data_IF_363410983963
#
_entry.id   IF_363410983963
#
_cell.length_a   1.000
_cell.length_b   1.000
_cell.length_c   1.000
_cell.angle_alpha   90.00
_cell.angle_beta   90.00
_cell.angle_gamma   90.00
#
_symmetry.space_group_name_H-M   'P 1'
#
loop_
_entity.id
_entity.type
_entity.pdbx_description
1 polymer ?
#
# COMPACT_ATOMS: atom_id res chain seq x y z
N UNK A 1 -18.49 -19.30 6.61
CA UNK A 1 -18.51 -18.16 7.20
C UNK A 1 -17.94 -17.53 8.20
N UNK A 2 -16.72 -17.67 8.78
CA UNK A 2 -16.14 -17.35 9.95
C UNK A 2 -16.18 -15.47 10.80
N UNK A 3 -16.19 -15.97 11.84
CA UNK A 3 -17.34 -14.73 12.50
C UNK A 3 -16.55 -13.59 12.50
N UNK A 4 -15.15 -13.64 12.35
CA UNK A 4 -14.06 -12.42 11.88
C UNK A 4 -14.64 -11.34 10.71
N UNK A 5 -15.49 -12.05 9.86
CA UNK A 5 -15.67 -11.70 8.40
C UNK A 5 -17.04 -10.61 9.00
N UNK A 6 -17.75 -11.53 9.72
CA UNK A 6 -18.96 -10.54 10.19
C UNK A 6 -18.32 -9.46 11.21
N UNK A 7 -17.88 -9.60 12.31
CA UNK A 7 -17.34 -8.92 13.08
C UNK A 7 -16.30 -7.00 12.79
N UNK A 8 -15.74 -7.86 11.30
CA UNK A 8 -15.26 -6.66 10.70
C UNK A 8 -15.97 -5.94 9.94
N UNK A 9 -17.25 -6.31 9.58
CA UNK A 9 -18.49 -5.65 9.18
C UNK A 9 -18.82 -4.66 9.60
N UNK A 10 -18.95 -4.21 10.93
CA UNK A 10 -19.90 -3.47 11.83
C UNK A 10 -18.60 -2.32 12.43
N UNK A 11 -17.41 -2.77 11.74
CA UNK A 11 -16.54 -1.15 11.97
C UNK A 11 -17.24 -0.19 11.12
N UNK A 12 -17.15 1.22 11.76
CA UNK A 12 -17.17 2.00 11.00
C UNK A 12 -16.38 2.36 9.95
N UNK A 13 -16.92 2.82 8.77
CA UNK A 13 -15.66 3.66 8.03
C UNK A 13 -14.76 4.80 8.19
N UNK A 14 -13.84 4.79 8.94
CA UNK A 14 -12.87 5.63 9.74
C UNK A 14 -11.54 5.59 9.50
N UNK A 15 -10.78 5.99 9.74
CA UNK A 15 -9.30 5.58 10.36
C UNK A 15 -8.76 5.33 11.59
N UNK A 16 -8.15 3.96 11.63
CA UNK A 16 -7.74 3.18 13.12
C UNK A 16 -6.75 3.42 13.24
N UNK A 17 -6.26 3.67 14.77
CA UNK A 17 -5.07 3.37 15.37
C UNK A 17 -4.89 2.23 15.87
N UNK A 18 -4.24 1.76 14.07
CA UNK A 18 -3.64 0.35 14.21
C UNK A 18 -2.31 -0.21 14.82
N UNK A 19 -1.45 1.35 14.68
CA UNK A 19 -0.28 1.06 15.43
C UNK A 19 0.24 0.81 16.87
N UNK A 20 -1.32 1.89 17.08
CA UNK A 20 -1.27 1.36 19.39
C UNK A 20 -2.09 0.13 19.34
N UNK A 21 -2.35 -0.54 18.59
CA UNK A 21 -2.95 -1.86 18.99
C UNK A 21 -1.61 -3.00 19.31
N UNK A 22 -2.07 -4.00 20.56
CA UNK A 22 -0.92 -4.65 21.15
C UNK A 22 -1.72 -6.07 20.96
N UNK A 23 -2.79 -6.30 20.62
CA UNK A 23 -3.25 -7.33 20.83
C UNK A 23 -2.23 -9.09 20.82
N UNK A 24 -1.79 -10.05 21.02
CA UNK A 24 -1.82 -11.16 21.07
C UNK A 24 -2.01 -11.86 19.44
N UNK A 25 -1.04 -12.20 18.64
CA UNK A 25 -1.25 -13.67 17.74
C UNK A 25 -2.24 -14.34 17.67
N UNK A 26 -3.42 -14.00 16.90
CA UNK A 26 -4.74 -15.12 17.25
C UNK A 26 -4.37 -16.54 16.04
N UNK A 27 -3.79 -15.82 15.04
CA UNK A 27 -3.98 -16.90 14.23
C UNK A 27 -3.04 -16.35 12.73
N UNK A 28 -3.76 -17.22 11.60
CA UNK A 28 -3.83 -17.00 10.31
C UNK A 28 -4.80 -16.78 9.75
N UNK A 29 -4.86 -16.07 9.05
CA UNK A 29 -6.03 -15.43 7.95
C UNK A 29 -5.90 -16.24 6.47
N UNK A 30 -6.74 -17.04 6.14
CA UNK A 30 -6.69 -17.19 4.65
C UNK A 30 -7.20 -15.69 3.56
N UNK A 31 -6.66 -14.97 3.68
CA UNK A 31 -6.26 -13.42 2.89
C UNK A 31 -4.89 -13.43 2.14
N UNK A 32 -5.13 -12.93 0.90
CA UNK A 32 -4.04 -12.91 0.08
C UNK A 32 -4.24 -11.67 -0.90
N UNK A 33 -3.24 -10.38 -0.47
CA UNK A 33 -3.47 -9.94 -1.55
C UNK A 33 -2.58 -9.73 -2.38
N UNK A 34 -3.35 -10.49 -3.42
CA UNK A 34 -2.45 -10.48 -4.88
C UNK A 34 -1.68 -9.06 -5.54
N UNK A 35 -0.50 -9.49 -6.38
CA UNK A 35 0.12 -8.44 -7.07
C UNK A 35 -0.78 -7.14 -7.86
N UNK A 36 -1.88 -7.80 -8.39
CA UNK A 36 -2.54 -6.96 -8.80
C UNK A 36 -4.09 -6.59 -8.65
N UNK A 37 -3.54 -6.40 -6.72
CA UNK A 37 -4.28 -5.38 -6.17
C UNK A 37 -5.67 -6.43 -5.62
N UNK A 38 -5.85 -7.69 -6.45
CA UNK A 38 -6.82 -8.31 -6.01
C UNK A 38 -6.87 -8.91 -4.51
N UNK A 39 -7.78 -9.24 -3.73
CA UNK A 39 -8.04 -9.71 -2.19
C UNK A 39 -8.68 -10.85 -2.45
N UNK A 40 -8.12 -11.75 -2.24
CA UNK A 40 -8.64 -12.72 -1.72
C UNK A 40 -8.97 -13.56 -0.85
N UNK A 41 -10.19 -13.98 -0.34
CA UNK A 41 -10.35 -14.93 1.07
C UNK A 41 -10.52 -15.90 0.72
N UNK A 42 -10.14 -17.49 0.80
CA UNK A 42 -10.26 -18.82 1.13
C UNK A 42 -10.43 -19.46 -0.64
N UNK A 43 -9.27 -18.48 -1.33
CA UNK A 43 -9.15 -18.48 -2.69
C UNK A 43 -9.70 -17.99 -3.54
N UNK A 44 -10.96 -17.21 -3.17
CA UNK A 44 -12.20 -16.50 -3.60
C UNK A 44 -11.66 -14.89 -3.88
N UNK A 45 -11.71 -14.35 -5.00
CA UNK A 45 -11.68 -12.56 -5.08
C UNK A 45 -13.11 -12.00 -3.81
N UNK A 46 -12.67 -11.02 -3.09
CA UNK A 46 -13.55 -10.34 -2.19
C UNK A 46 -14.36 -9.28 -3.38
N UNK A 47 -15.15 -9.83 -3.69
CA UNK A 47 -15.99 -9.13 -4.61
C UNK A 47 -16.86 -7.43 -3.93
N UNK A 48 -16.43 -7.10 -2.50
CA UNK A 48 -16.95 -6.11 -1.78
C UNK A 48 -16.16 -5.22 -1.73
N UNK A 49 -16.36 -3.77 -2.64
CA UNK A 49 -14.85 -3.19 -2.50
C UNK A 49 -14.70 -2.25 -0.97
N UNK A 50 -15.94 -1.99 -0.46
CA UNK A 50 -16.41 -1.58 1.21
C UNK A 50 -15.37 -2.47 1.79
N UNK A 51 -15.31 -3.75 1.90
CA UNK A 51 -14.98 -4.62 3.17
C UNK A 51 -13.53 -4.81 2.72
N UNK A 52 -13.20 -4.70 1.52
CA UNK A 52 -11.80 -4.63 1.07
C UNK A 52 -11.53 -2.95 2.05
N UNK A 53 -11.66 -1.83 1.39
CA UNK A 53 -11.62 -0.69 1.77
C UNK A 53 -11.68 -1.11 3.54
N UNK A 54 -12.08 -1.32 4.40
CA UNK A 54 -12.32 -1.48 5.42
C UNK A 54 -11.10 -2.57 6.04
N UNK A 55 -10.44 -3.70 5.39
CA UNK A 55 -9.64 -4.67 5.96
C UNK A 55 -7.82 -3.47 5.61
N UNK A 56 -8.32 -2.93 4.66
CA UNK A 56 -7.00 -1.97 4.03
C UNK A 56 -6.75 -1.21 5.03
N UNK A 57 -7.69 -0.45 6.00
CA UNK A 57 -7.43 0.11 6.71
C UNK A 57 -6.88 -0.15 8.18
N UNK A 58 -7.24 -1.95 8.23
CA UNK A 58 -7.06 -2.88 9.56
C UNK A 58 -5.73 -3.06 9.31
N UNK A 59 -5.28 -3.31 8.10
CA UNK A 59 -3.80 -3.11 7.81
C UNK A 59 -2.09 -3.25 8.60
N UNK A 60 -1.96 -3.49 9.08
CA UNK A 60 -0.34 -3.34 9.48
C UNK A 60 1.04 -3.95 9.13
N UNK A 61 2.22 -3.31 8.69
CA UNK A 61 3.24 -4.51 8.66
C UNK A 61 4.15 -4.72 10.19
N UNK A 62 4.45 -6.12 10.66
CA UNK A 62 4.58 -6.10 11.67
C UNK A 62 6.07 -7.04 11.05
N UNK A 63 7.07 -7.02 12.02
CA UNK A 63 8.37 -7.88 11.60
C UNK A 63 7.94 -8.76 10.96
N UNK A 64 7.13 -9.97 10.87
CA UNK A 64 7.46 -11.59 10.74
C UNK A 64 6.20 -11.38 9.45
N UNK A 65 5.79 -10.64 8.92
CA UNK A 65 4.77 -10.00 8.09
C UNK A 65 3.66 -8.82 7.93
N UNK A 66 2.70 -9.18 6.96
CA UNK A 66 1.25 -8.32 7.42
C UNK A 66 0.27 -9.06 7.98
N UNK A 67 -0.41 -7.91 8.92
CA UNK A 67 -1.36 -8.88 9.58
C UNK A 67 -2.19 -7.56 9.63
N UNK A 68 -3.65 -8.44 9.74
CA UNK A 68 -5.10 -7.53 10.35
C UNK A 68 -5.24 -7.53 11.62
N UNK A 69 -5.44 -5.99 12.01
CA UNK A 69 -5.31 -6.24 13.18
C UNK A 69 -6.78 -5.27 13.79
N UNK A 70 -6.69 -5.69 15.02
CA UNK A 70 -8.06 -5.03 16.08
C UNK A 70 -8.08 -4.90 17.18
N UNK A 71 -8.50 -4.06 17.86
CA UNK A 71 -7.99 -4.10 19.87
C UNK A 71 -7.47 -5.38 20.43
N UNK A 72 -8.39 -6.12 20.01
CA UNK A 72 -8.40 -8.03 20.28
C UNK A 72 -7.69 -8.73 19.52
N UNK A 73 -7.27 -8.62 18.41
CA UNK A 73 -7.19 -9.89 17.60
C UNK A 73 -6.03 -9.19 16.75
N UNK A 74 -4.99 -10.25 16.53
CA UNK A 74 -4.16 -9.82 15.33
C UNK A 74 -3.87 -10.86 14.79
N UNK A 75 -4.21 -10.80 13.33
CA UNK A 75 -4.18 -12.48 11.99
C UNK A 75 -3.35 -12.04 11.04
N UNK A 76 -2.27 -12.88 10.83
CA UNK A 76 -1.57 -12.45 9.49
C UNK A 76 -2.20 -12.87 8.55
N UNK A 77 -1.68 -12.07 7.38
CA UNK A 77 -2.44 -12.84 6.27
C UNK A 77 -1.09 -12.89 5.04
N UNK A 78 -1.05 -12.84 3.81
CA UNK A 78 -0.59 -13.02 2.54
C UNK A 78 -0.43 -11.97 2.12
N UNK A 79 0.90 -11.56 1.32
CA UNK A 79 0.57 -9.75 0.61
C UNK A 79 2.19 -10.89 -0.74
N UNK A 80 1.46 -10.89 -2.41
CA UNK A 80 2.78 -10.72 -3.30
C UNK A 80 3.64 -10.14 -3.24
N UNK A 81 3.08 -9.07 -3.09
CA UNK A 81 4.42 -7.86 -3.41
C UNK A 81 3.88 -6.88 -2.09
N UNK A 82 3.58 -5.59 -2.82
CA UNK A 82 3.15 -4.82 -1.46
C UNK A 82 1.48 -4.69 -1.15
N UNK A 83 1.09 -4.31 -0.29
CA UNK A 83 -0.86 -4.30 -0.04
C UNK A 83 -1.65 -2.74 -0.98
N UNK A 84 -0.50 -2.32 -1.60
CA UNK A 84 -1.85 -0.85 -2.42
C UNK A 84 -0.74 -1.13 -3.71
N UNK A 85 -1.70 0.23 -4.00
CA UNK A 85 -1.24 0.16 -5.63
C UNK A 85 -1.16 1.53 -5.84
N UNK A 86 -0.54 2.06 -6.47
CA UNK A 86 -0.56 3.79 -6.78
C UNK A 86 -0.99 3.69 -7.95
N UNK A 87 -1.98 4.37 -8.35
CA UNK A 87 -3.03 3.61 -9.33
C UNK A 87 -2.87 5.08 -10.24
N UNK A 88 -2.76 6.71 -9.84
CA UNK A 88 -2.45 7.74 -10.64
C UNK A 88 -1.96 9.17 -9.85
N UNK A 89 -1.75 10.01 -10.39
CA UNK A 89 -1.54 11.24 -9.51
C UNK A 89 -2.05 12.87 -10.55
N UNK A 90 -2.05 13.84 -9.63
CA UNK A 90 -2.18 15.05 -10.00
C UNK A 90 -1.62 15.74 -9.57
N UNK A 91 -0.88 16.48 -9.95
CA UNK A 91 0.51 17.48 -9.61
C UNK A 91 1.16 17.07 -8.94
N UNK A 92 1.50 17.07 -7.23
CA UNK A 92 2.61 16.38 -6.19
C UNK A 92 1.59 15.21 -5.93
N UNK A 93 -0.30 15.48 -5.77
CA UNK A 93 -0.60 14.37 -5.17
C UNK A 93 -1.13 13.32 -5.98
N UNK A 94 -0.59 12.00 -5.49
CA UNK A 94 -0.93 10.56 -5.98
C UNK A 94 -2.09 9.69 -5.10
N UNK A 95 -2.72 9.12 -5.72
CA UNK A 95 -3.56 8.29 -5.34
C UNK A 95 -3.57 6.97 -5.44
N UNK A 96 -3.78 6.27 -4.30
CA UNK A 96 -4.08 4.32 -3.94
C UNK A 96 -5.09 3.91 -4.78
N UNK A 97 -4.94 2.43 -4.86
CA UNK A 97 -6.08 1.64 -4.81
C UNK A 97 -7.38 1.52 -4.24
N UNK A 98 -7.30 1.96 -3.31
CA UNK A 98 -8.20 1.73 -2.20
C UNK A 98 -8.59 3.69 -2.00
N UNK A 99 -8.55 4.66 -2.73
CA UNK A 99 -8.35 6.17 -2.91
C UNK A 99 -7.77 7.05 -1.74
N UNK A 100 -6.42 6.57 -1.18
CA UNK A 100 -5.97 7.21 -0.29
C UNK A 100 -5.02 8.25 -0.86
N UNK A 101 -5.21 9.56 -0.72
CA UNK A 101 -4.60 10.40 -1.13
C UNK A 101 -3.22 11.05 -0.34
N UNK A 102 -2.24 10.92 -1.16
CA UNK A 102 -0.90 10.55 -1.20
C UNK A 102 0.19 11.74 -1.56
N UNK A 103 -0.06 12.97 -0.73
CA UNK A 103 1.11 14.18 -1.06
C UNK A 103 2.40 13.72 -1.00
N UNK A 104 2.97 14.29 -2.22
CA UNK A 104 4.59 13.58 -2.04
C UNK A 104 5.27 14.60 -1.00
N UNK A 105 6.01 14.15 -0.09
CA UNK A 105 6.19 14.68 1.50
C UNK A 105 7.22 13.27 2.39
N UNK A 106 7.68 14.02 3.02
CA UNK A 106 8.62 13.07 4.40
C UNK A 106 7.65 11.59 4.68
N UNK A 107 5.91 12.05 4.71
CA UNK A 107 5.31 10.93 5.11
C UNK A 107 4.69 9.99 4.51
N UNK A 108 5.02 10.34 2.79
CA UNK A 108 4.52 9.37 1.99
C UNK A 108 5.74 9.38 0.75
N UNK A 109 6.98 9.23 1.08
CA UNK A 109 8.25 9.44 0.12
C UNK A 109 7.82 8.46 -0.84
N UNK A 110 7.60 8.69 -2.11
CA UNK A 110 8.17 8.07 -3.22
C UNK A 110 9.44 7.75 -3.49
N UNK A 111 10.36 6.26 -3.81
CA UNK A 111 11.40 5.72 -3.71
C UNK A 111 11.43 4.96 -4.78
N UNK A 112 11.87 4.45 -6.26
CA UNK A 112 12.62 3.81 -7.04
C UNK A 112 13.42 2.29 -6.70
N UNK A 113 12.76 1.62 -6.36
CA UNK A 113 13.60 0.27 -6.36
C UNK A 113 13.73 -0.30 -7.67
N UNK A 114 15.12 -0.80 -8.05
CA UNK A 114 15.61 -1.08 -9.38
C UNK A 114 16.31 -2.56 -8.91
N UNK A 115 15.26 -3.25 -9.49
CA UNK A 115 15.79 -4.82 -10.04
C UNK A 115 16.00 -5.77 -11.22
N UNK A 116 17.40 -5.84 -11.45
CA UNK A 116 17.71 -5.99 -12.82
C UNK A 116 17.60 -4.42 -13.41
N UNK A 117 17.15 -4.22 -14.64
CA UNK A 117 16.67 -3.57 -15.53
C UNK A 117 15.56 -2.87 -15.24
N UNK A 118 14.57 -3.67 -14.20
CA UNK A 118 12.73 -3.20 -14.08
C UNK A 118 13.17 -1.89 -12.88
N UNK A 119 12.78 -0.87 -13.23
CA UNK A 119 12.24 0.34 -12.41
C UNK A 119 11.01 0.40 -11.64
N UNK A 120 11.47 0.38 -10.55
CA UNK A 120 9.82 -0.06 -9.20
C UNK A 120 9.15 0.93 -8.34
N UNK A 121 9.05 1.68 -9.07
CA UNK A 121 8.66 2.75 -8.17
C UNK A 121 7.87 2.72 -7.36
N UNK A 122 7.62 3.00 -6.05
CA UNK A 122 6.80 2.73 -4.98
C UNK A 122 6.51 4.02 -3.75
N UNK A 123 5.26 3.87 -3.57
CA UNK A 123 5.22 5.19 -2.45
C UNK A 123 4.83 4.54 -0.90
N UNK A 124 5.31 5.41 0.25
CA UNK A 124 4.58 4.68 1.35
C UNK A 124 3.20 5.41 1.68
N UNK A 125 2.29 4.63 2.06
CA UNK A 125 0.59 5.08 2.05
C UNK A 125 0.79 5.21 3.29
N UNK A 126 1.00 4.44 4.72
CA UNK A 126 1.17 4.56 5.85
C UNK A 126 2.31 3.97 6.78
N UNK A 127 2.46 4.11 7.88
CA UNK A 127 3.64 3.47 8.78
C UNK A 127 4.70 2.86 7.78
N UNK A 128 4.81 1.57 7.85
CA UNK A 128 5.43 0.65 7.09
C UNK A 128 4.45 -0.12 5.83
N UNK A 129 3.19 0.25 5.50
CA UNK A 129 2.37 -0.15 4.59
C UNK A 129 3.00 0.66 3.07
N UNK A 130 3.70 0.35 1.45
CA UNK A 130 3.75 0.70 0.55
C UNK A 130 2.81 0.52 -0.30
N UNK A 131 3.06 0.80 -1.71
CA UNK A 131 2.27 0.96 -2.45
C UNK A 131 2.86 0.65 -3.45
N UNK A 132 2.45 0.04 -4.88
CA UNK A 132 3.49 -0.05 -5.73
C UNK A 132 3.07 0.43 -7.00
N UNK A 133 3.64 1.40 -7.80
CA UNK A 133 3.42 2.11 -8.68
C UNK A 133 2.58 1.32 -10.11
N UNK A 134 1.62 1.75 -10.48
CA UNK A 134 1.25 0.49 -11.40
C UNK A 134 1.60 0.88 -12.86
N UNK A 135 1.57 0.19 -13.55
CA UNK A 135 2.38 0.46 -14.98
C UNK A 135 2.08 1.62 -15.83
N UNK A 136 0.91 1.87 -15.67
CA UNK A 136 0.73 3.39 -15.86
C UNK A 136 1.05 4.78 -15.78
N UNK A 137 0.92 4.57 -14.78
CA UNK A 137 0.99 5.43 -13.60
C UNK A 137 2.50 5.57 -13.47
N UNK A 138 3.78 4.77 -13.61
CA UNK A 138 5.28 4.47 -13.63
C UNK A 138 5.52 5.52 -14.81
N UNK A 139 4.78 4.68 -15.92
CA UNK A 139 5.35 5.57 -17.13
C UNK A 139 4.76 7.08 -17.66
N UNK A 140 3.44 7.53 -16.88
CA UNK A 140 3.30 8.82 -16.30
C UNK A 140 4.63 9.81 -15.49
N UNK A 141 4.87 8.96 -14.66
CA UNK A 141 5.78 9.17 -14.18
C UNK A 141 6.87 9.97 -14.84
N UNK A 142 7.63 8.86 -15.11
CA UNK A 142 8.83 8.79 -15.59
C UNK A 142 8.83 9.91 -17.38
N UNK A 143 7.82 10.00 -17.69
CA UNK A 143 7.88 11.19 -19.00
C UNK A 143 8.12 12.42 -18.19
N UNK A 144 7.88 12.61 -17.18
CA UNK A 144 8.29 14.13 -16.52
C UNK A 144 9.62 13.75 -15.92
N UNK A 145 10.42 12.99 -15.45
CA UNK A 145 11.23 12.52 -14.86
C UNK A 145 13.00 13.00 -15.78
N UNK A 146 14.09 13.15 -15.04
CA UNK A 146 14.70 13.39 -15.30
C UNK A 146 16.04 12.64 -14.64
N UNK A 147 16.74 12.03 -15.21
CA UNK A 147 17.85 11.27 -14.60
C UNK A 147 19.32 11.86 -14.31
N UNK A 148 19.65 12.11 -13.03
CA UNK A 148 20.54 12.71 -12.21
C UNK A 148 21.44 12.03 -11.36
N UNK A 149 22.44 11.61 -12.10
CA UNK A 149 23.43 10.11 -11.32
C UNK A 149 22.73 9.37 -10.78
N UNK A 150 22.94 9.06 -9.32
CA UNK A 150 21.80 7.83 -8.72
C UNK A 150 20.81 7.97 -8.32
N UNK A 151 20.15 9.19 -8.87
CA UNK A 151 18.31 9.92 -8.47
C UNK A 151 18.12 10.16 -9.82
N UNK A 152 16.53 10.08 -9.60
CA UNK A 152 15.64 10.33 -10.45
C UNK A 152 15.19 11.72 -10.04
N UNK A 153 15.32 12.93 -10.79
CA UNK A 153 14.65 14.16 -10.46
C UNK A 153 12.99 14.49 -11.24
N UNK A 154 11.85 14.52 -10.60
CA UNK A 154 10.69 14.80 -10.77
C UNK A 154 10.71 16.79 -10.53
N UNK A 155 10.11 17.18 -11.77
CA UNK A 155 9.54 18.42 -11.73
C UNK A 155 7.41 18.21 -11.16
N UNK A 156 6.63 18.12 -10.26
CA UNK A 156 5.31 18.66 -10.31
C UNK A 156 5.12 19.63 -9.55
N UNK A 157 4.20 20.18 -10.58
CA UNK A 157 3.24 21.92 -9.90
C UNK A 157 4.32 22.89 -9.87
N UNK A 158 5.92 22.74 -10.45
CA UNK A 158 6.72 23.86 -10.48
C UNK A 158 7.70 23.30 -9.24
N UNK A 159 7.52 22.23 -8.83
CA UNK A 159 8.67 22.14 -7.67
C UNK A 159 9.69 20.68 -8.15
N UNK A 160 10.95 20.88 -7.43
CA UNK A 160 11.44 19.54 -8.07
C UNK A 160 11.84 18.57 -6.50
N UNK A 161 11.95 17.47 -6.84
CA UNK A 161 11.63 16.25 -5.64
C UNK A 161 13.22 15.45 -6.81
N UNK A 162 13.69 14.99 -5.65
CA UNK A 162 15.05 14.20 -5.55
C UNK A 162 14.11 12.60 -5.28
N UNK A 163 14.33 11.99 -5.99
CA UNK A 163 13.68 10.80 -5.67
C UNK A 163 15.53 9.72 -6.00
N UNK A 164 14.59 8.98 -4.66
CA UNK A 164 15.94 8.09 -4.08
C UNK A 164 15.51 6.70 -5.11
N UNK A 165 16.95 6.02 -6.39
CA UNK A 165 17.11 4.94 -6.55
C UNK A 165 17.39 3.85 -5.50
N UNK A 166 17.28 3.11 -5.20
CA UNK A 166 17.59 1.99 -4.28
C UNK A 166 17.65 0.46 -4.80
N UNK A 167 18.86 -0.16 -4.93
CA UNK A 167 18.82 -1.50 -5.32
C UNK A 167 17.99 -2.60 -4.06
N UNK A 168 17.30 -3.22 -5.38
CA UNK A 168 15.98 -4.19 -4.46
C UNK A 168 16.94 -5.55 -3.62
#
# INVERSE_FOLDING_TARGET
MNGWLTEAARFPDKDYPVESWQPSLCGAMDILIRRDGVWLHEGRPIARPALVRLFSKLLRRDADGYVLVTPVEKLTIRVEDLPFRIVDFEGRVFRSDQDDPLPLSDAHPLVIEVQGEEWQPRMRVRGDLWGRLTRACAARLFETAELDGDSVRLELDGQRFEIPVVSA
#
